data_IF_224739531411
#
_entry.id   IF_224739531411
#
_cell.length_a   1.000
_cell.length_b   1.000
_cell.length_c   1.000
_cell.angle_alpha   90.00
_cell.angle_beta   90.00
_cell.angle_gamma   90.00
#
_symmetry.space_group_name_H-M   'P 1'
#
loop_
_entity.id
_entity.type
_entity.pdbx_description
1 polymer ?
#
# COMPACT_ATOMS: atom_id res chain seq x y z
N UNK A 1 -19.64 0.54 1.93
CA UNK A 1 -18.75 -0.72 1.03
C UNK A 1 -18.37 -1.67 2.75
N UNK A 2 -19.01 -3.15 2.63
CA UNK A 2 -18.67 -4.28 3.64
C UNK A 2 -17.45 -4.58 3.50
N UNK A 3 -16.82 -5.02 4.54
CA UNK A 3 -15.33 -5.49 5.32
C UNK A 3 -15.58 -6.72 5.40
N UNK A 4 -15.29 -7.94 4.95
CA UNK A 4 -15.29 -9.37 5.70
C UNK A 4 -13.74 -10.00 6.14
N UNK A 5 -13.68 -10.44 7.16
CA UNK A 5 -12.30 -11.34 7.37
C UNK A 5 -12.29 -12.44 7.33
N UNK A 6 -12.47 -13.17 6.08
CA UNK A 6 -12.49 -14.57 6.01
C UNK A 6 -14.30 -14.91 5.38
N UNK A 7 -14.12 -15.87 4.58
CA UNK A 7 -15.37 -16.34 3.64
C UNK A 7 -16.88 -16.52 4.87
N UNK A 8 -16.21 -16.80 6.09
CA UNK A 8 -17.52 -16.91 6.95
C UNK A 8 -18.50 -15.64 7.39
N UNK A 9 -17.76 -14.74 7.41
CA UNK A 9 -17.80 -13.18 7.13
C UNK A 9 -19.10 -13.00 6.44
N UNK A 10 -19.14 -13.39 5.56
CA UNK A 10 -20.23 -13.52 4.19
C UNK A 10 -21.51 -13.67 4.32
N UNK A 11 -22.02 -12.51 4.21
CA UNK A 11 -23.52 -12.94 4.54
C UNK A 11 -24.06 -13.74 3.96
N UNK A 12 -25.09 -14.48 4.96
CA UNK A 12 -25.70 -16.17 3.73
C UNK A 12 -26.62 -16.00 2.68
N UNK A 13 -27.02 -14.29 2.69
CA UNK A 13 -27.87 -13.54 1.93
C UNK A 13 -27.55 -13.03 0.79
N UNK A 14 -25.76 -12.65 0.72
CA UNK A 14 -24.90 -11.83 0.11
C UNK A 14 -25.56 -12.19 -1.39
N UNK A 15 -26.36 -13.41 -2.07
CA UNK A 15 -26.91 -13.25 -3.23
C UNK A 15 -25.70 -13.22 -4.79
N UNK A 16 -25.87 -13.28 -5.42
CA UNK A 16 -24.54 -12.67 -6.84
C UNK A 16 -23.48 -11.72 -6.80
N UNK A 17 -22.30 -12.02 -7.28
CA UNK A 17 -21.54 -10.40 -7.01
C UNK A 17 -20.73 -10.85 -8.55
N UNK A 18 -19.57 -10.26 -8.74
CA UNK A 18 -18.82 -10.00 -9.60
C UNK A 18 -17.54 -9.68 -8.84
N UNK A 19 -16.59 -10.96 -8.86
CA UNK A 19 -15.49 -11.00 -8.18
C UNK A 19 -14.72 -10.67 -8.66
N UNK A 20 -13.16 -9.73 -7.85
CA UNK A 20 -11.76 -9.54 -8.39
C UNK A 20 -11.17 -10.17 -7.57
N UNK A 21 -9.46 -10.88 -7.85
CA UNK A 21 -8.88 -11.62 -6.95
C UNK A 21 -7.37 -11.12 -7.07
N UNK A 22 -6.54 -10.52 -5.88
CA UNK A 22 -5.76 -10.50 -6.13
C UNK A 22 -5.11 -10.05 -4.40
N UNK A 23 -3.41 -9.71 -4.46
CA UNK A 23 -2.48 -9.42 -3.34
C UNK A 23 -2.97 -8.16 -2.74
N UNK A 24 -3.30 -7.53 -4.33
CA UNK A 24 -3.32 -5.42 -4.33
C UNK A 24 -2.80 -4.92 -3.68
N UNK A 25 -1.25 -5.10 -3.63
CA UNK A 25 -0.20 -4.43 -3.04
C UNK A 25 0.23 -3.44 -3.78
N UNK A 26 0.00 -1.94 -3.24
CA UNK A 26 -0.26 -1.19 -3.47
C UNK A 26 -1.14 -0.22 -4.48
N UNK A 27 -1.82 -0.79 -4.69
CA UNK A 27 -3.53 -0.87 -5.42
C UNK A 27 -2.84 0.06 -6.34
N UNK A 28 -1.78 -0.16 -7.09
CA UNK A 28 -0.86 0.22 -8.37
C UNK A 28 -2.16 0.47 -9.98
N UNK A 29 -1.90 1.54 -10.89
CA UNK A 29 -2.74 1.53 -11.72
C UNK A 29 -3.03 0.21 -12.53
N UNK A 30 -2.27 -0.77 -12.71
CA UNK A 30 -2.64 -2.08 -13.44
C UNK A 30 -3.99 -2.95 -12.08
N UNK A 31 -3.80 -2.68 -11.00
CA UNK A 31 -4.59 -3.37 -9.69
C UNK A 31 -5.87 -2.48 -9.91
N UNK A 32 -5.82 -1.13 -10.08
CA UNK A 32 -6.93 -0.04 -10.63
C UNK A 32 -7.76 -0.31 -11.75
N UNK A 33 -7.45 -0.17 -12.84
CA UNK A 33 -7.92 -1.05 -13.63
C UNK A 33 -8.87 -2.44 -13.84
N UNK A 34 -8.13 -3.20 -12.82
CA UNK A 34 -8.59 -4.60 -12.86
C UNK A 34 -9.79 -4.42 -12.12
N UNK A 35 -9.96 -3.52 -10.69
CA UNK A 35 -10.85 -3.43 -10.07
C UNK A 35 -12.19 -2.81 -10.78
N UNK A 36 -11.66 -1.92 -11.34
CA UNK A 36 -12.77 -0.64 -12.26
C UNK A 36 -13.26 -1.45 -13.02
N UNK A 37 -12.78 -2.31 -14.10
CA UNK A 37 -13.38 -3.39 -15.23
C UNK A 37 -14.68 -4.01 -13.51
N UNK A 38 -13.85 -4.68 -12.65
CA UNK A 38 -15.39 -5.64 -11.97
C UNK A 38 -15.92 -4.60 -11.62
N UNK A 39 -16.43 -3.72 -10.97
CA UNK A 39 -16.99 -2.83 -10.69
C UNK A 39 -17.58 -2.45 -12.38
N UNK A 40 -17.19 -2.18 -13.16
CA UNK A 40 -18.10 -2.11 -14.49
C UNK A 40 -18.84 -2.74 -14.52
N UNK A 41 -18.77 -3.88 -14.51
CA UNK A 41 -18.89 -5.54 -15.50
C UNK A 41 -19.93 -5.79 -14.25
N UNK A 42 -19.76 -5.48 -12.71
CA UNK A 42 -20.93 -5.72 -11.93
C UNK A 42 -22.39 -4.96 -11.54
N UNK A 43 -21.86 -3.25 -12.43
CA UNK A 43 -23.20 -2.88 -12.90
C UNK A 43 -23.84 -3.20 -13.86
N UNK A 44 -23.32 -3.89 -15.13
CA UNK A 44 -23.77 -3.97 -16.29
C UNK A 44 -24.63 -5.54 -15.79
N UNK A 45 -24.18 -5.95 -14.92
CA UNK A 45 -25.09 -7.52 -14.45
C UNK A 45 -26.04 -7.48 -13.48
N UNK A 46 -26.10 -5.81 -12.87
CA UNK A 46 -26.98 -5.50 -11.72
C UNK A 46 -26.63 -6.35 -10.56
N UNK A 47 -25.35 -6.62 -9.95
CA UNK A 47 -24.90 -7.60 -8.92
C UNK A 47 -24.34 -6.86 -8.17
N UNK A 48 -23.41 -6.65 -7.00
CA UNK A 48 -22.45 -5.75 -6.28
C UNK A 48 -20.84 -6.55 -6.43
N UNK A 49 -19.97 -5.64 -6.55
CA UNK A 49 -18.50 -5.97 -6.84
C UNK A 49 -17.90 -6.40 -5.55
N UNK A 50 -17.30 -7.25 -5.21
CA UNK A 50 -16.50 -7.66 -4.38
C UNK A 50 -14.71 -7.77 -4.76
N UNK A 51 -13.97 -7.56 -4.09
CA UNK A 51 -12.40 -7.30 -4.24
C UNK A 51 -12.18 -8.35 -2.88
N UNK A 52 -11.03 -9.36 -3.58
CA UNK A 52 -10.38 -10.51 -2.50
C UNK A 52 -9.14 -10.42 -2.58
N UNK A 53 -8.67 -10.04 -1.40
CA UNK A 53 -7.36 -10.29 -0.95
C UNK A 53 -6.97 -10.85 -0.08
N UNK A 54 -5.75 -10.98 0.34
CA UNK A 54 -5.09 -11.76 1.45
C UNK A 54 -4.09 -11.18 2.30
N UNK A 55 -4.41 -11.69 3.20
CA UNK A 55 -3.40 -11.25 5.06
C UNK A 55 -3.35 -12.79 5.90
N UNK A 56 -1.95 -12.75 5.85
CA UNK A 56 -1.09 -12.26 5.53
C UNK A 56 -0.72 -12.47 3.91
N UNK A 57 0.65 -12.04 3.41
CA UNK A 57 0.91 -11.72 2.29
C UNK A 57 1.51 -13.20 1.81
N UNK A 58 0.86 -13.97 0.57
CA UNK A 58 0.94 -15.36 0.50
C UNK A 58 2.39 -15.52 0.27
N UNK A 59 3.28 -14.64 -0.04
CA UNK A 59 4.78 -15.33 -0.21
C UNK A 59 5.33 -15.31 1.64
N UNK A 60 4.44 -14.95 2.29
CA UNK A 60 4.67 -14.94 3.76
C UNK A 60 4.93 -16.18 4.70
N UNK A 61 3.98 -16.80 3.97
CA UNK A 61 3.09 -18.06 4.48
C UNK A 61 3.99 -19.14 3.94
N UNK A 62 4.26 -19.10 2.31
CA UNK A 62 4.94 -19.96 1.21
C UNK A 62 6.82 -19.69 1.50
N UNK A 63 7.04 -18.92 1.84
CA UNK A 63 8.05 -18.35 1.90
C UNK A 63 8.76 -17.74 3.13
N UNK A 64 8.82 -18.25 3.68
CA UNK A 64 8.87 -17.45 5.41
C UNK A 64 10.08 -16.71 5.09
N UNK A 65 10.73 -15.45 5.56
CA UNK A 65 11.75 -14.53 5.40
C UNK A 65 12.14 -14.24 3.98
N UNK A 66 11.21 -14.12 3.36
CA UNK A 66 11.96 -14.01 1.84
C UNK A 66 10.57 -13.39 0.77
N UNK A 67 9.38 -12.60 1.50
CA UNK A 67 8.72 -12.08 1.45
C UNK A 67 8.61 -10.08 0.92
N UNK A 68 8.16 -9.88 -0.36
CA UNK A 68 8.60 -8.67 -0.36
C UNK A 68 8.24 -7.48 0.54
N UNK A 69 8.81 -6.57 1.24
CA UNK A 69 8.23 -5.25 1.56
C UNK A 69 6.92 -4.78 0.76
N UNK A 70 6.02 -5.03 2.15
CA UNK A 70 5.20 -4.03 1.57
C UNK A 70 4.58 -2.98 1.01
N UNK A 71 3.71 -2.67 0.11
CA UNK A 71 3.73 -0.94 -0.47
C UNK A 71 2.65 -0.45 0.32
N UNK A 72 1.62 -1.30 0.68
CA UNK A 72 0.23 -0.74 1.62
C UNK A 72 0.41 -1.32 3.01
N UNK A 73 -0.32 -1.14 3.91
CA UNK A 73 -0.54 -1.50 5.03
C UNK A 73 -2.07 -2.49 4.30
N UNK A 74 -2.29 -3.20 5.35
CA UNK A 74 -3.86 -4.37 4.62
C UNK A 74 -5.05 -3.31 4.93
N UNK A 75 -4.68 -2.44 5.98
CA UNK A 75 -5.94 -1.48 6.11
C UNK A 75 -6.26 -0.37 4.82
N UNK A 76 -5.12 0.31 5.01
CA UNK A 76 -4.54 1.24 3.35
C UNK A 76 -5.38 0.91 2.31
N UNK A 77 -4.94 -0.71 2.18
CA UNK A 77 -5.00 -1.26 0.77
C UNK A 77 -6.32 -1.55 0.82
N UNK A 78 -7.31 -1.70 2.23
CA UNK A 78 -9.23 -1.85 2.05
C UNK A 78 -9.43 -0.83 1.74
N UNK A 79 -8.87 0.40 2.16
CA UNK A 79 -9.00 1.83 2.03
C UNK A 79 -9.35 2.04 0.70
N UNK A 80 -8.00 2.07 -0.29
CA UNK A 80 -8.02 2.14 -1.50
C UNK A 80 -9.19 1.49 -2.50
N UNK A 81 -9.25 0.06 -2.09
CA UNK A 81 -10.03 -1.05 -2.87
C UNK A 81 -11.21 -0.13 -3.24
N UNK A 82 -11.74 0.16 -1.80
CA UNK A 82 -13.24 0.91 -1.42
C UNK A 82 -13.52 2.11 -2.22
N UNK A 83 -12.12 3.09 -2.27
CA UNK A 83 -12.45 4.39 -3.23
C UNK A 83 -12.43 3.64 -4.40
N UNK A 84 -12.40 2.38 -4.77
CA UNK A 84 -12.84 2.67 -6.41
C UNK A 84 -13.63 2.01 -7.07
N UNK A 85 -14.76 1.70 -5.56
CA UNK A 85 -16.29 1.60 -5.51
C UNK A 85 -16.85 0.05 -6.11
N UNK A 86 -16.08 -0.66 -5.14
CA UNK A 86 -16.42 -1.88 -4.86
C UNK A 86 -17.16 -1.90 -4.08
N UNK A 87 -18.04 -2.66 -3.79
CA UNK A 87 -19.92 -2.78 -2.78
C UNK A 87 -18.69 -3.80 -1.55
N UNK A 88 -17.63 -5.10 -1.41
CA UNK A 88 -17.22 -5.23 -0.24
C UNK A 88 -15.92 -5.67 -0.55
N UNK A 89 -14.89 -5.51 0.20
CA UNK A 89 -13.67 -6.08 0.74
C UNK A 89 -13.68 -7.21 1.20
N UNK A 90 -13.03 -8.82 0.76
CA UNK A 90 -12.83 -9.98 1.46
C UNK A 90 -11.56 -10.04 1.89
N UNK A 91 -11.00 -9.83 2.66
CA UNK A 91 -9.79 -10.02 3.23
C UNK A 91 -9.92 -12.16 3.39
N UNK A 92 -9.19 -13.00 2.51
CA UNK A 92 -9.08 -13.57 3.61
C UNK A 92 -7.92 -13.90 3.93
N UNK A 93 -7.62 -15.10 5.12
CA UNK A 93 -6.27 -15.78 5.82
C UNK A 93 -6.18 -16.41 5.32
N UNK A 94 -4.52 -15.93 4.88
CA UNK A 94 -3.96 -17.02 3.71
C UNK A 94 -2.96 -18.10 4.73
N UNK A 95 -3.22 -18.79 4.58
CA UNK A 95 -2.51 -20.04 6.17
C UNK A 95 -2.01 -20.83 5.19
N UNK A 96 -1.38 -21.86 5.76
CA UNK A 96 -0.16 -22.73 5.01
C UNK A 96 -1.62 -23.98 4.49
N UNK A 97 -2.75 -24.10 5.46
CA UNK A 97 -3.88 -24.82 4.90
C UNK A 97 -4.40 -24.48 3.48
N UNK A 98 -4.86 -23.16 3.64
CA UNK A 98 -4.79 -22.59 2.50
C UNK A 98 -4.66 -22.44 1.02
N UNK A 99 -3.23 -22.35 1.66
CA UNK A 99 -2.15 -22.39 0.47
C UNK A 99 -1.86 -23.79 -0.16
N UNK A 100 -2.60 -24.82 -0.12
CA UNK A 100 -2.78 -26.22 -0.29
C UNK A 100 -4.03 -26.55 -0.95
N UNK A 101 -4.97 -25.64 -1.21
CA UNK A 101 -6.13 -25.86 -1.54
C UNK A 101 -6.12 -25.86 -3.65
N UNK A 102 -6.47 -26.79 -3.99
CA UNK A 102 -6.61 -26.91 -5.45
C UNK A 102 -6.85 -25.83 -6.11
N UNK A 103 -6.92 -25.02 -7.46
CA UNK A 103 -7.74 -24.67 -7.86
C UNK A 103 -9.05 -24.69 -7.95
N UNK A 104 -9.57 -26.00 -8.13
CA UNK A 104 -11.04 -26.14 -7.70
C UNK A 104 -11.72 -26.33 -6.90
N UNK A 105 -11.35 -26.64 -5.55
CA UNK A 105 -11.64 -26.78 -4.16
C UNK A 105 -11.63 -24.64 -3.76
N UNK A 106 -10.87 -24.47 -4.16
CA UNK A 106 -10.82 -22.77 -4.30
C UNK A 106 -12.24 -21.89 -4.62
N UNK A 107 -12.15 -22.35 -6.14
CA UNK A 107 -13.42 -21.94 -7.41
C UNK A 107 -14.58 -22.03 -6.23
N UNK A 108 -14.81 -23.65 -5.83
CA UNK A 108 -16.13 -24.32 -5.51
C UNK A 108 -16.56 -23.34 -3.99
N UNK A 109 -15.28 -23.86 -3.18
CA UNK A 109 -15.56 -23.38 -1.92
C UNK A 109 -15.82 -21.12 -1.55
N UNK A 110 -14.55 -20.73 -2.13
CA UNK A 110 -15.27 -19.01 -2.33
C UNK A 110 -15.94 -18.41 -2.85
N UNK A 111 -15.43 -19.02 -4.35
CA UNK A 111 -16.41 -18.51 -5.80
C UNK A 111 -17.68 -19.05 -5.86
N UNK A 112 -18.03 -20.19 -5.68
CA UNK A 112 -19.48 -20.34 -6.35
C UNK A 112 -20.23 -20.58 -4.85
N UNK A 113 -19.12 -21.24 -3.71
CA UNK A 113 -20.85 -21.62 -2.27
C UNK A 113 -20.70 -20.16 -1.54
N UNK A 114 -20.01 -19.27 -1.36
CA UNK A 114 -19.64 -18.06 -0.66
C UNK A 114 -20.30 -16.74 -1.35
N UNK A 115 -19.00 -16.14 -2.45
CA UNK A 115 -19.27 -15.01 -3.33
C UNK A 115 -20.33 -14.96 -4.43
N UNK A 116 -21.13 -16.37 -4.26
CA UNK A 116 -21.95 -16.61 -5.46
C UNK A 116 -21.78 -15.90 -6.79
N UNK A 117 -20.60 -16.01 -7.49
CA UNK A 117 -19.69 -15.51 -8.62
C UNK A 117 -20.64 -15.59 -10.04
N UNK A 118 -21.27 -14.70 -10.15
CA UNK A 118 -21.28 -14.22 -11.32
C UNK A 118 -20.71 -13.90 -12.74
N UNK A 119 -19.80 -13.04 -11.82
CA UNK A 119 -18.07 -13.20 -12.85
C UNK A 119 -16.85 -12.60 -12.05
N UNK A 120 -16.44 -13.16 -12.73
CA UNK A 120 -14.27 -12.79 -12.08
C UNK A 120 -13.78 -12.26 -12.73
N UNK A 121 -12.92 -11.17 -12.49
CA UNK A 121 -12.30 -10.06 -13.52
C UNK A 121 -10.90 -10.49 -12.64
N UNK A 122 -9.63 -10.79 -13.32
CA UNK A 122 -8.50 -10.85 -12.98
C UNK A 122 -7.53 -10.08 -14.15
N UNK A 123 -6.50 -10.16 -13.69
CA UNK A 123 -4.95 -10.63 -14.49
C UNK A 123 -4.98 -11.12 -15.17
N UNK A 124 -4.18 -11.13 -16.91
CA UNK A 124 -4.37 -12.17 -17.56
C UNK A 124 -3.01 -12.99 -17.02
N UNK A 125 -2.00 -12.79 -16.36
CA UNK A 125 -1.16 -13.29 -15.77
C UNK A 125 -1.16 -13.86 -14.29
N UNK A 126 -2.94 -14.14 -13.67
CA UNK A 126 -2.95 -14.21 -12.76
C UNK A 126 -2.53 -16.04 -12.86
N UNK A 127 -2.56 -16.35 -11.17
CA UNK A 127 -2.39 -17.60 -10.96
C UNK A 127 -2.65 -17.99 -9.56
N UNK A 128 -3.37 -19.08 -9.42
CA UNK A 128 -3.93 -19.53 -8.29
C UNK A 128 -3.89 -20.68 -7.95
N UNK A 129 -4.51 -21.41 -6.55
CA UNK A 129 -4.28 -22.88 -5.88
C UNK A 129 -2.78 -23.02 -5.67
N UNK A 130 -3.00 -24.48 -5.07
CA UNK A 130 -1.84 -25.08 -4.42
C UNK A 130 -0.45 -25.00 -5.91
N UNK A 131 0.83 -24.51 -5.19
CA UNK A 131 1.80 -23.70 -6.20
C UNK A 131 1.51 -23.01 -7.63
N UNK A 132 0.31 -22.70 -7.34
CA UNK A 132 0.07 -21.82 -8.74
C UNK A 132 -0.38 -22.20 -9.86
N UNK A 133 -0.90 -23.57 -9.51
CA UNK A 133 -1.40 -24.73 -10.69
C UNK A 133 -2.57 -23.89 -11.65
N UNK A 134 -3.44 -23.30 -10.75
CA UNK A 134 -4.54 -22.37 -11.79
C UNK A 134 -4.70 -21.27 -12.39
N UNK A 135 -4.77 -20.57 -13.70
CA UNK A 135 -4.75 -19.93 -14.16
C UNK A 135 -5.83 -19.18 -15.08
N UNK A 136 -5.99 -18.63 -15.64
CA UNK A 136 -7.50 -18.02 -16.37
C UNK A 136 -7.92 -18.86 -17.05
N UNK A 137 -7.28 -19.89 -18.14
CA UNK A 137 -7.65 -20.94 -18.64
C UNK A 137 -8.73 -21.55 -17.93
N UNK A 138 -8.31 -21.83 -16.34
CA UNK A 138 -8.31 -22.70 -15.77
C UNK A 138 -9.54 -22.57 -15.07
N UNK A 139 -9.96 -20.79 -14.48
CA UNK A 139 -10.76 -20.15 -14.27
C UNK A 139 -12.19 -20.21 -15.50
N UNK A 140 -12.01 -19.99 -16.61
CA UNK A 140 -12.92 -20.18 -17.88
C UNK A 140 -13.14 -21.30 -17.93
N UNK A 141 -12.44 -22.77 -17.96
CA UNK A 141 -13.30 -24.20 -17.72
C UNK A 141 -14.08 -24.17 -16.51
N UNK A 142 -13.80 -23.89 -14.82
CA UNK A 142 -14.76 -23.96 -14.27
C UNK A 142 -15.64 -22.44 -14.48
N UNK A 143 -15.99 -22.03 -14.94
CA UNK A 143 -16.98 -20.82 -15.34
C UNK A 143 -18.42 -21.17 -16.42
N UNK A 144 -17.88 -21.68 -17.10
CA UNK A 144 -18.30 -22.96 -17.95
C UNK A 144 -19.15 -24.10 -17.45
N UNK A 145 -18.55 -24.78 -16.15
CA UNK A 145 -19.08 -25.65 -15.41
C UNK A 145 -20.09 -25.00 -14.20
N UNK A 146 -19.66 -23.60 -13.57
CA UNK A 146 -20.67 -23.11 -12.22
C UNK A 146 -20.99 -21.83 -13.13
N UNK A 147 -21.26 -21.58 -14.17
CA UNK A 147 -22.46 -20.41 -14.69
C UNK A 147 -21.73 -19.37 -14.30
N UNK A 148 -20.29 -18.85 -14.46
CA UNK A 148 -19.73 -17.43 -14.18
C UNK A 148 -18.97 -16.74 -14.98
N UNK A 149 -19.03 -15.72 -15.92
CA UNK A 149 -18.25 -15.39 -16.87
C UNK A 149 -16.87 -14.88 -16.56
N UNK A 150 -15.65 -14.91 -17.70
CA UNK A 150 -14.79 -14.32 -16.55
C UNK A 150 -13.96 -14.10 -17.70
N UNK A 151 -13.62 -12.06 -17.10
CA UNK A 151 -12.62 -11.37 -17.74
C UNK A 151 -10.94 -11.35 -17.54
N UNK A 152 -10.18 -11.67 -18.58
CA UNK A 152 -9.01 -11.04 -18.57
C UNK A 152 -8.38 -9.44 -18.97
N UNK A 153 -7.94 -8.93 -18.10
CA UNK A 153 -7.51 -7.50 -17.72
C UNK A 153 -6.09 -7.36 -17.93
N UNK A 154 -5.43 -7.11 -19.39
CA UNK A 154 -4.44 -7.17 -19.93
C UNK A 154 -3.34 -5.87 -18.55
N UNK A 155 -2.30 -6.54 -18.87
CA UNK A 155 -1.10 -5.57 -18.01
C UNK A 155 -1.41 -4.15 -18.64
N UNK A 156 -1.32 -3.17 -17.60
CA UNK A 156 -0.82 -1.80 -18.19
C UNK A 156 0.68 -1.71 -18.05
N UNK A 157 1.11 -0.70 -19.12
CA UNK A 157 2.14 -0.92 -19.67
C UNK A 157 2.65 1.29 -19.56
N UNK A 158 3.50 1.20 -18.88
CA UNK A 158 4.06 2.91 -19.38
C UNK A 158 5.47 2.31 -19.30
N UNK A 159 6.21 2.33 -21.15
CA UNK A 159 7.27 1.49 -21.18
C UNK A 159 7.02 0.08 -20.70
N UNK A 160 7.29 -0.57 -19.38
CA UNK A 160 7.25 -1.59 -18.70
C UNK A 160 5.91 -1.95 -18.19
N UNK A 161 5.59 -3.04 -17.78
CA UNK A 161 4.76 -3.57 -16.93
C UNK A 161 5.06 -3.14 -15.69
N UNK A 162 3.50 -1.89 -15.30
CA UNK A 162 3.45 -1.91 -13.74
C UNK A 162 3.20 -2.94 -12.95
N UNK A 163 3.87 -3.11 -12.07
CA UNK A 163 3.63 -4.24 -11.27
C UNK A 163 4.35 -3.43 -9.44
N UNK A 164 3.62 -4.16 -8.73
CA UNK A 164 4.38 -4.08 -6.98
C UNK A 164 5.70 -4.18 -6.99
N UNK A 165 6.27 -5.16 -7.76
CA UNK A 165 7.83 -5.40 -8.05
C UNK A 165 8.59 -4.05 -8.94
N UNK A 166 7.96 -3.68 -9.68
CA UNK A 166 8.85 -2.29 -10.48
C UNK A 166 8.81 -1.08 -9.19
N UNK A 167 7.43 -0.71 -8.85
CA UNK A 167 6.97 0.17 -7.97
C UNK A 167 8.55 0.28 -6.52
N UNK A 168 8.56 -1.62 -6.21
CA UNK A 168 9.45 -1.90 -4.43
C UNK A 168 10.93 -1.43 -5.29
N UNK A 169 11.32 -1.41 -6.69
CA UNK A 169 12.62 -1.02 -7.41
C UNK A 169 12.57 0.53 -7.49
N UNK A 170 11.61 1.17 -7.77
CA UNK A 170 11.86 2.12 -7.57
C UNK A 170 12.46 3.23 -6.83
N UNK A 171 11.39 2.87 -5.07
CA UNK A 171 11.20 3.00 -4.26
C UNK A 171 12.66 2.74 -3.58
N UNK A 172 13.24 1.51 -3.83
CA UNK A 172 14.44 0.81 -3.51
C UNK A 172 15.52 1.68 -4.05
N UNK A 173 15.85 2.72 -5.06
CA UNK A 173 16.22 3.56 -5.73
C UNK A 173 16.07 4.79 -5.47
N UNK A 174 15.11 5.38 -4.61
CA UNK A 174 14.86 6.56 -4.17
C UNK A 174 14.07 7.44 -5.29
N UNK A 175 13.32 6.37 -6.17
CA UNK A 175 12.52 7.23 -7.12
C UNK A 175 11.22 7.27 -6.69
N UNK A 176 10.73 7.70 -6.23
CA UNK A 176 9.36 8.41 -5.91
C UNK A 176 8.48 9.27 -6.48
N UNK A 177 9.12 9.75 -7.25
CA UNK A 177 8.24 10.15 -8.40
C UNK A 177 7.60 9.43 -9.58
N UNK A 178 8.56 8.83 -9.78
CA UNK A 178 8.49 7.11 -10.69
C UNK A 178 7.43 6.34 -9.97
N UNK A 179 7.44 5.67 -8.69
CA UNK A 179 6.68 5.00 -7.95
C UNK A 179 5.61 5.65 -7.71
N UNK A 180 5.39 7.16 -7.55
CA UNK A 180 3.75 8.08 -7.58
C UNK A 180 3.21 8.30 -8.82
N UNK A 181 3.84 7.56 -9.85
CA UNK A 181 3.29 7.60 -11.28
C UNK A 181 2.61 6.37 -11.73
N UNK A 182 3.36 5.35 -10.89
CA UNK A 182 3.20 4.28 -10.86
C UNK A 182 1.77 3.72 -10.06
N UNK A 183 1.97 4.43 -8.84
CA UNK A 183 0.44 4.29 -7.60
C UNK A 183 -0.29 4.92 -8.35
N UNK A 184 -0.69 5.87 -9.26
CA UNK A 184 -1.00 7.11 -8.80
C UNK A 184 -1.52 8.01 -8.34
N UNK A 185 -0.58 8.14 -7.32
CA UNK A 185 -0.18 8.71 -6.02
C UNK A 185 0.73 8.94 -5.04
N UNK A 186 0.97 9.80 -4.08
CA UNK A 186 2.67 9.24 -3.19
C UNK A 186 2.54 8.30 -2.60
N UNK A 187 3.92 7.55 -2.70
CA UNK A 187 4.11 6.55 -1.79
C UNK A 187 3.85 7.21 -0.15
N UNK A 188 3.11 6.37 0.63
CA UNK A 188 2.63 6.38 1.68
C UNK A 188 3.11 5.20 2.84
N UNK A 189 4.01 5.66 3.48
CA UNK A 189 4.53 5.32 4.80
C UNK A 189 3.31 5.19 6.24
N UNK A 190 3.03 4.52 6.90
CA UNK A 190 2.39 4.67 7.91
C UNK A 190 3.10 4.19 9.18
N UNK A 191 2.83 4.64 10.30
CA UNK A 191 3.62 4.48 11.47
C UNK A 191 2.87 4.56 12.83
N UNK A 192 3.77 4.38 14.27
CA UNK A 192 3.22 5.36 15.13
C UNK A 192 4.55 5.98 15.47
N UNK A 193 4.10 7.30 15.95
CA UNK A 193 5.29 8.45 16.52
C UNK A 193 5.86 8.11 17.58
N UNK A 194 7.10 7.48 17.97
CA UNK A 194 7.80 7.17 19.10
C UNK A 194 9.22 8.22 19.44
N UNK A 195 9.84 7.86 20.50
CA UNK A 195 10.74 8.52 21.04
C UNK A 195 11.60 8.30 20.40
N UNK A 196 12.67 9.19 19.08
CA UNK A 196 13.53 8.81 18.79
C UNK A 196 14.95 9.32 19.79
N UNK A 197 16.36 9.81 19.15
CA UNK A 197 17.04 10.11 20.04
C UNK A 197 17.09 12.06 19.83
N UNK A 198 15.92 12.22 19.64
CA UNK A 198 15.67 14.11 19.83
C UNK A 198 16.87 14.81 19.37
N UNK A 199 17.88 14.71 18.79
CA UNK A 199 18.85 15.86 18.55
C UNK A 199 18.73 16.73 17.48
N UNK A 200 17.42 16.47 16.52
CA UNK A 200 16.50 17.34 15.44
C UNK A 200 16.03 18.57 16.50
N UNK A 201 15.39 18.05 17.66
CA UNK A 201 14.96 19.53 18.36
C UNK A 201 15.62 19.94 19.18
N UNK A 202 16.86 19.40 19.87
CA UNK A 202 17.76 20.71 20.23
C UNK A 202 18.53 21.17 19.25
N UNK A 203 18.36 21.40 17.60
CA UNK A 203 18.71 21.64 16.63
C UNK A 203 17.67 22.82 16.35
N UNK A 204 16.10 22.95 16.47
CA UNK A 204 15.51 23.80 16.34
C UNK A 204 14.93 23.32 15.46
N UNK A 205 14.77 21.89 15.05
CA UNK A 205 13.74 20.67 14.00
C UNK A 205 13.44 19.60 14.87
N UNK A 206 12.24 19.96 15.37
CA UNK A 206 11.56 18.78 16.24
C UNK A 206 11.41 17.69 14.82
N UNK A 207 11.39 16.41 14.70
CA UNK A 207 11.24 15.37 14.23
C UNK A 207 10.11 14.54 14.20
N UNK A 208 9.02 14.26 13.69
CA UNK A 208 8.18 12.86 14.27
C UNK A 208 9.24 11.84 14.16
N UNK A 209 9.34 10.83 14.47
CA UNK A 209 10.44 9.50 14.81
C UNK A 209 9.40 8.48 14.42
N UNK A 210 8.79 7.93 12.68
CA UNK A 210 7.63 7.06 12.75
C UNK A 210 8.13 5.62 12.20
N UNK A 211 7.71 4.73 13.27
CA UNK A 211 7.67 3.58 13.39
C UNK A 211 6.50 2.73 12.74
N UNK A 212 7.41 2.18 11.41
CA UNK A 212 5.99 1.53 10.37
C UNK A 212 6.40 0.17 10.69
N UNK A 213 5.37 -0.45 10.44
CA UNK A 213 5.56 -2.05 10.84
C UNK A 213 6.30 -2.41 9.88
N UNK A 214 6.86 -4.11 10.42
CA UNK A 214 8.10 -4.47 9.94
C UNK A 214 7.86 -4.78 8.14
N UNK A 215 8.69 -5.24 7.45
CA UNK A 215 8.71 -5.09 6.01
C UNK A 215 7.67 -4.33 5.28
N UNK A 216 7.71 -2.86 6.05
CA UNK A 216 7.00 -2.19 4.87
C UNK A 216 8.18 -1.13 3.99
N UNK A 217 7.70 -0.95 2.34
CA UNK A 217 8.39 -0.54 1.60
C UNK A 217 8.89 0.73 1.84
N UNK A 218 9.98 0.90 2.20
CA UNK A 218 10.25 2.20 2.94
C UNK A 218 11.47 2.76 1.60
N UNK A 219 11.54 4.05 1.10
CA UNK A 219 12.40 4.00 0.14
C UNK A 219 13.62 4.45 0.00
N UNK A 220 14.70 4.65 -0.30
CA UNK A 220 16.37 4.91 -0.19
C UNK A 220 16.13 5.53 0.94
N UNK A 221 17.35 5.77 1.73
CA UNK A 221 18.05 6.87 2.28
C UNK A 221 18.62 8.00 1.75
N UNK A 222 17.68 8.81 2.38
CA UNK A 222 18.10 10.50 1.81
C UNK A 222 17.43 10.91 2.29
N UNK A 223 17.06 12.40 2.12
CA UNK A 223 16.22 13.32 2.29
C UNK A 223 15.48 13.82 1.41
N UNK A 224 14.09 13.82 1.73
CA UNK A 224 12.68 13.44 0.76
C UNK A 224 11.77 15.01 1.49
N UNK A 225 11.21 15.86 0.31
CA UNK A 225 10.13 16.78 0.39
C UNK A 225 8.58 15.80 0.46
N UNK A 226 7.56 16.34 1.00
CA UNK A 226 6.52 15.31 1.30
C UNK A 226 5.53 16.00 2.26
N UNK A 227 4.77 14.97 3.11
CA UNK A 227 3.46 15.57 3.69
C UNK A 227 3.83 14.68 5.26
N UNK A 228 3.44 14.89 6.19
CA UNK A 228 3.13 14.11 7.48
C UNK A 228 1.45 14.60 7.73
N UNK A 229 0.95 13.57 7.79
CA UNK A 229 -0.33 13.88 8.35
C UNK A 229 -1.12 12.48 9.67
N UNK A 230 -1.74 12.99 10.23
CA UNK A 230 -1.97 12.48 11.36
C UNK A 230 -3.34 11.37 11.21
N UNK A 231 -3.35 10.33 11.12
CA UNK A 231 -4.67 9.77 10.80
C UNK A 231 -5.48 9.06 11.59
N UNK A 232 -5.33 9.02 12.68
CA UNK A 232 -6.16 8.20 13.65
C UNK A 232 -6.72 9.21 14.95
N UNK A 233 -8.12 8.93 15.27
CA UNK A 233 -8.46 9.59 16.92
C UNK A 233 -7.67 8.36 17.88
N UNK A 234 -7.51 8.86 19.16
CA UNK A 234 -8.09 10.13 19.74
C UNK A 234 -6.79 11.47 19.52
N UNK A 235 -6.10 11.49 18.49
CA UNK A 235 -5.33 12.72 18.47
C UNK A 235 -5.87 13.96 17.99
N UNK A 236 -5.72 15.20 18.66
CA UNK A 236 -5.83 16.50 18.78
C UNK A 236 -6.05 16.83 17.41
N UNK A 237 -4.76 15.86 16.87
CA UNK A 237 -4.52 16.65 15.40
C UNK A 237 -5.04 15.45 14.06
N UNK A 238 -5.79 14.74 14.64
CA UNK A 238 -6.85 13.68 13.67
C UNK A 238 -6.90 14.39 12.27
N UNK A 239 -7.00 13.98 11.55
CA UNK A 239 -7.24 14.62 9.72
C UNK A 239 -6.34 15.92 9.48
N UNK A 240 -5.50 16.12 9.95
CA UNK A 240 -4.69 17.09 9.72
C UNK A 240 -3.31 16.97 9.23
N UNK A 241 -2.94 17.64 8.09
CA UNK A 241 -1.48 17.29 7.39
C UNK A 241 -0.84 18.50 6.85
N UNK A 242 0.24 18.32 7.31
CA UNK A 242 1.50 19.29 6.99
C UNK A 242 2.42 18.77 5.94
N UNK A 243 3.28 20.17 5.24
CA UNK A 243 4.38 19.72 4.51
C UNK A 243 5.15 19.72 5.44
N UNK A 244 6.30 18.46 4.64
CA UNK A 244 7.70 17.91 5.73
C UNK A 244 8.94 17.99 4.84
N UNK A 245 9.52 17.76 5.12
CA UNK A 245 10.73 17.74 4.94
C UNK A 245 11.01 16.37 6.18
N UNK A 246 11.76 15.33 5.25
CA UNK A 246 11.10 13.85 5.67
C UNK A 246 13.20 13.04 5.47
N UNK A 247 13.65 12.98 6.01
CA UNK A 247 14.93 12.10 6.32
C UNK A 247 15.00 10.58 6.74
N UNK A 248 15.35 9.93 5.66
CA UNK A 248 15.37 8.30 5.90
C UNK A 248 16.56 8.26 6.10
N UNK A 249 16.92 7.36 7.19
CA UNK A 249 18.52 6.60 7.28
C UNK A 249 18.54 5.46 8.17
N UNK A 250 19.71 4.87 7.76
CA UNK A 250 19.79 3.47 8.52
C UNK A 250 20.53 3.68 10.02
N UNK A 251 20.31 3.24 11.17
CA UNK A 251 20.95 3.24 11.86
C UNK A 251 20.88 1.45 12.79
N UNK A 252 21.76 1.37 12.78
CA UNK A 252 22.42 0.02 13.33
C UNK A 252 22.19 -0.11 14.72
N UNK A 253 21.59 -1.31 15.10
CA UNK A 253 20.48 -2.16 15.94
C UNK A 253 21.51 -3.31 16.50
N UNK A 254 21.36 -3.96 17.43
CA UNK A 254 21.67 -5.10 17.91
C UNK A 254 20.96 -6.24 17.29
N UNK A 255 20.00 -6.07 16.87
CA UNK A 255 18.94 -7.04 15.79
C UNK A 255 19.62 -6.80 14.46
N UNK A 256 20.04 -5.85 14.11
CA UNK A 256 20.35 -5.68 12.51
C UNK A 256 20.51 -4.21 12.15
N UNK A 257 19.84 -3.73 11.07
CA UNK A 257 19.75 -2.50 10.66
C UNK A 257 18.44 -2.08 10.97
N UNK A 258 18.29 -1.36 11.43
CA UNK A 258 16.79 -0.49 11.33
C UNK A 258 16.75 1.00 10.69
N UNK A 259 15.95 0.74 9.55
CA UNK A 259 15.79 2.40 8.90
C UNK A 259 14.90 3.28 9.52
N UNK A 260 15.21 4.29 9.71
CA UNK A 260 14.57 5.22 10.37
C UNK A 260 13.70 6.42 9.29
N UNK A 261 12.29 6.20 9.61
CA UNK A 261 11.62 8.01 8.79
C UNK A 261 11.33 8.57 9.68
N UNK A 262 12.03 9.63 9.41
CA UNK A 262 11.82 11.21 10.43
C UNK A 262 11.70 12.40 9.69
N UNK A 263 10.12 12.88 10.14
CA UNK A 263 9.26 13.72 9.57
C UNK A 263 9.77 15.04 10.40
N UNK A 264 9.98 16.23 9.78
CA UNK A 264 10.07 17.40 10.18
C UNK A 264 8.36 18.09 9.68
N UNK A 265 7.52 18.21 10.27
CA UNK A 265 6.88 19.45 9.86
C UNK A 265 6.88 20.80 9.44
N UNK A 266 6.99 21.79 8.42
CA UNK A 266 7.60 22.34 8.36
C UNK A 266 6.62 23.63 9.19
N UNK A 267 7.12 24.68 10.00
CA UNK A 267 6.81 25.49 10.44
C UNK A 267 5.75 25.34 11.58
N UNK A 268 6.05 24.28 12.38
CA UNK A 268 5.28 23.21 13.19
C UNK A 268 6.23 23.10 14.31
N UNK A 269 6.56 23.76 15.37
CA UNK A 269 7.11 23.79 16.87
C UNK A 269 6.54 23.62 17.72
N UNK A 270 5.34 23.18 17.42
CA UNK A 270 4.19 22.82 18.95
C UNK A 270 3.21 21.91 18.67
N UNK A 271 3.83 20.71 17.84
CA UNK A 271 3.38 19.35 18.23
C UNK A 271 3.64 18.84 18.81
N UNK A 272 2.82 17.63 19.67
CA UNK A 272 2.74 16.95 20.34
C UNK A 272 2.21 15.59 19.68
N UNK A 273 2.94 14.78 18.92
CA UNK A 273 2.44 13.78 18.21
C UNK A 273 3.06 12.45 18.56
N UNK A 274 3.40 12.57 19.82
CA UNK A 274 3.78 11.20 20.35
C UNK A 274 2.58 9.97 20.59
N UNK A 275 2.78 8.76 19.89
CA UNK A 275 1.97 7.40 20.10
C UNK A 275 0.58 8.20 19.00
N UNK A 276 1.05 8.87 18.25
CA UNK A 276 0.14 9.42 17.35
C UNK A 276 0.20 8.25 15.65
N UNK A 277 -0.97 8.06 15.43
CA UNK A 277 -0.52 6.91 13.90
C UNK A 277 -0.69 8.04 13.07
N UNK A 278 0.46 8.21 12.14
CA UNK A 278 0.50 8.80 10.83
C UNK A 278 1.10 8.54 9.84
N UNK A 279 0.83 9.12 8.99
CA UNK A 279 1.01 8.79 7.78
C UNK A 279 2.03 9.99 7.10
N UNK A 280 3.15 9.24 6.24
CA UNK A 280 4.25 10.36 5.71
C UNK A 280 4.03 9.59 4.47
N UNK A 281 3.71 11.24 3.45
CA UNK A 281 3.79 11.10 1.89
C UNK A 281 4.87 11.09 1.37
N UNK A 282 5.28 10.67 0.45
CA UNK A 282 6.68 11.08 -0.77
C UNK A 282 6.18 11.79 -1.99
N UNK A 283 6.73 12.75 -2.04
CA UNK A 283 6.53 13.74 -3.12
C UNK A 283 8.08 13.89 -4.31
N UNK A 284 9.13 13.93 -3.70
CA UNK A 284 10.13 14.44 -4.04
C UNK A 284 11.43 14.02 -3.60
N UNK A 285 12.60 13.21 -3.72
CA UNK A 285 13.75 13.07 -3.59
C UNK A 285 15.14 14.16 -3.25
N UNK A 286 15.02 14.81 -2.38
CA UNK A 286 15.87 16.25 -2.58
C UNK A 286 17.43 15.88 -2.98
N UNK A 287 17.86 14.70 -2.13
CA UNK A 287 18.91 14.51 -2.20
C UNK A 287 19.47 13.20 -1.64
N UNK A 288 21.10 13.07 -1.37
CA UNK A 288 21.31 11.60 -0.54
C UNK A 288 21.61 11.99 0.72
N UNK A 289 21.59 11.12 1.48
CA UNK A 289 22.43 11.26 3.28
C UNK A 289 23.69 11.77 2.65
N UNK A 290 23.98 12.83 3.55
CA UNK A 290 25.56 13.71 3.54
C UNK A 290 26.22 13.82 4.63
N UNK A 291 27.62 13.15 4.91
CA UNK A 291 27.99 13.49 6.06
C UNK A 291 28.92 14.90 6.62
N UNK A 292 28.76 15.45 7.87
CA UNK A 292 29.21 16.74 7.83
C UNK A 292 29.98 16.71 8.96
N UNK A 293 31.33 17.84 8.51
CA UNK A 293 32.21 18.13 9.33
C UNK A 293 32.13 18.98 10.62
N UNK A 294 30.86 19.85 10.34
CA UNK A 294 30.76 20.78 11.63
C UNK A 294 28.99 20.67 11.94
N UNK A 295 28.76 21.12 13.28
CA UNK A 295 27.06 20.88 13.31
C UNK A 295 26.55 22.74 12.59
N UNK A 296 27.23 23.69 12.58
CA UNK A 296 26.72 24.43 11.60
C UNK A 296 26.56 24.44 10.10
N UNK A 297 27.32 23.38 9.30
CA UNK A 297 27.19 22.83 8.09
C UNK A 297 25.89 21.90 8.29
N UNK A 298 25.79 20.85 9.13
CA UNK A 298 24.17 20.28 9.22
C UNK A 298 23.11 21.46 9.50
N UNK A 299 23.17 22.46 9.88
CA UNK A 299 22.01 23.49 10.55
C UNK A 299 21.69 24.32 9.17
N UNK A 300 23.17 24.57 8.06
CA UNK A 300 22.85 25.59 7.46
C UNK A 300 22.45 24.27 5.86
N UNK A 301 22.31 23.28 6.05
CA UNK A 301 21.80 22.25 5.39
C UNK A 301 20.35 22.04 5.74
N UNK A 302 19.84 21.68 6.13
CA UNK A 302 18.85 21.63 7.12
C UNK A 302 17.62 22.65 6.34
N UNK A 303 18.08 23.74 6.79
CA UNK A 303 17.55 24.95 6.10
C UNK A 303 17.46 24.86 5.00
N UNK A 304 18.29 24.78 4.02
CA UNK A 304 18.19 24.26 2.31
C UNK A 304 17.00 23.10 2.24
N UNK A 305 17.04 22.10 3.09
CA UNK A 305 16.14 20.75 2.61
C UNK A 305 14.92 21.00 3.25
N UNK A 306 14.67 22.40 4.42
CA UNK A 306 13.62 22.81 4.53
C UNK A 306 12.92 23.77 3.56
N UNK A 307 13.83 24.68 3.26
CA UNK A 307 13.57 25.97 1.63
C UNK A 307 12.99 24.98 0.65
N UNK A 308 13.77 23.77 0.40
CA UNK A 308 13.26 23.49 -1.11
C UNK A 308 12.06 22.56 -0.48
N UNK A 309 11.74 21.54 0.27
CA UNK A 309 10.74 20.64 0.80
C UNK A 309 9.67 21.92 1.01
N UNK A 310 9.57 23.43 1.08
CA UNK A 310 8.45 24.33 1.44
C UNK A 310 8.11 24.56 -0.17
N UNK A 311 8.96 24.65 -1.25
CA UNK A 311 8.70 25.06 -2.39
C UNK A 311 7.80 23.89 -3.22
N UNK A 312 8.30 22.40 -2.79
CA UNK A 312 7.81 21.74 -3.79
C UNK A 312 6.54 21.33 -3.10
N UNK A 313 6.05 21.81 -1.95
CA UNK A 313 5.03 21.12 -1.34
C UNK A 313 3.56 22.07 -1.59
N UNK A 314 4.13 23.50 -1.41
CA UNK A 314 3.21 24.62 -2.01
C UNK A 314 2.50 24.47 -3.48
N UNK A 315 3.57 23.86 -4.27
CA UNK A 315 2.99 23.70 -5.54
C UNK A 315 1.59 22.46 -5.77
N UNK A 316 1.66 21.76 -4.71
CA UNK A 316 0.68 20.90 -4.79
C UNK A 316 -0.23 20.73 -3.92
N UNK A 317 -0.41 21.59 -3.14
CA UNK A 317 -1.99 22.42 -2.35
C UNK A 317 -2.79 23.23 -3.40
N UNK A 318 -1.73 23.62 -4.58
CA UNK A 318 -3.03 24.72 -5.38
C UNK A 318 -3.75 23.86 -6.55
N UNK A 319 -3.24 22.52 -6.61
CA UNK A 319 -3.70 21.55 -7.93
C UNK A 319 -4.55 20.73 -7.37
N UNK A 320 -5.15 21.18 -5.81
CA UNK A 320 -6.29 19.77 -5.39
C UNK A 320 -7.56 20.80 -5.44
#
# INVERSE_FOLDING_TARGET
MQGWHGLDDVPEDWGRSVVTIGVFDGVHHGHQRMVSRAVDLARDLGVPAVAVTFDPHPDEVVRPGSHPPQLTTPHRRTELLAELGVDAVCVLPFTLEFSRMSPDEFVQTALVDRLHAAGVVVGENFRFGHKASGDIETLRTLGEKYDYVIEGVPLVRNGDAISSTLIREMLAAGDVVGAAAALGRPHRVEGVVVRGHQRGRALGFPTANVESPQHTAIPADGVYAGWLQCTQEPSAYAGQRWPAAISIGTNPTFDGVARTVEAYALDRDDLDLYGAHVAVDFSERLRDTLKFDSIEALIAQMHADVDAARHLTVGDDQAR
#
